data_IF_425168913689
#
_entry.id   IF_425168913689
#
_cell.length_a   1.000
_cell.length_b   1.000
_cell.length_c   1.000
_cell.angle_alpha   90.00
_cell.angle_beta   90.00
_cell.angle_gamma   90.00
#
_symmetry.space_group_name_H-M   'P 1'
#
loop_
_entity.id
_entity.type
_entity.pdbx_description
1 polymer ?
#
# COMPACT_ATOMS: atom_id res chain seq x y z
N UNK A 1 37.84 17.43 56.72
CA UNK A 1 38.44 18.53 55.48
C UNK A 1 38.24 17.94 54.62
N UNK A 2 37.96 19.17 53.39
CA UNK A 2 37.48 18.93 51.70
C UNK A 2 36.49 17.66 51.72
N UNK A 3 35.06 18.31 50.85
CA UNK A 3 34.69 19.56 50.20
C UNK A 3 35.07 19.01 49.01
N UNK A 4 33.89 19.06 47.81
CA UNK A 4 33.88 18.80 46.49
C UNK A 4 32.39 19.41 46.59
N UNK A 5 31.92 20.66 46.09
CA UNK A 5 30.74 21.07 45.50
C UNK A 5 30.47 21.57 44.42
N UNK A 6 29.90 20.72 43.92
CA UNK A 6 29.69 20.49 41.93
C UNK A 6 28.67 21.62 41.76
N UNK A 7 28.96 22.85 41.97
CA UNK A 7 28.34 24.09 41.07
C UNK A 7 27.02 23.81 40.29
N UNK A 8 26.03 23.13 40.26
CA UNK A 8 25.32 23.10 38.82
C UNK A 8 25.34 25.02 38.45
N UNK A 9 25.90 24.95 37.53
CA UNK A 9 25.41 26.40 36.48
C UNK A 9 24.73 26.31 35.87
N UNK A 10 23.38 26.70 36.36
CA UNK A 10 21.85 26.91 35.68
C UNK A 10 21.82 28.47 35.03
N UNK A 11 22.29 27.97 33.44
CA UNK A 11 21.52 28.97 32.72
C UNK A 11 20.52 29.58 32.95
N UNK A 12 20.49 31.07 33.22
CA UNK A 12 18.87 32.11 33.42
C UNK A 12 18.93 31.92 32.27
N UNK A 13 17.81 31.66 31.77
CA UNK A 13 16.96 31.77 30.32
C UNK A 13 16.64 33.61 30.29
N UNK A 14 16.42 34.27 29.54
CA UNK A 14 16.03 35.80 29.82
C UNK A 14 14.69 36.05 29.45
N UNK A 15 13.53 36.30 30.59
CA UNK A 15 12.49 36.41 30.41
C UNK A 15 11.83 37.29 28.73
N UNK A 16 11.20 36.62 28.05
CA UNK A 16 10.32 36.70 27.00
C UNK A 16 9.58 38.15 27.19
N UNK A 17 9.79 39.34 26.68
CA UNK A 17 9.19 40.31 26.71
C UNK A 17 7.62 40.08 26.04
N UNK A 18 6.63 41.13 25.99
CA UNK A 18 5.36 40.76 26.18
C UNK A 18 4.73 40.44 24.68
N UNK A 19 4.27 39.42 24.22
CA UNK A 19 3.73 39.53 23.10
C UNK A 19 2.33 40.04 23.53
N UNK A 20 1.73 41.26 22.63
CA UNK A 20 0.60 42.12 22.92
C UNK A 20 -0.53 41.24 21.42
N UNK A 21 -1.55 40.58 21.73
CA UNK A 21 -1.58 39.93 20.22
C UNK A 21 -2.49 41.31 19.50
N UNK A 22 -2.74 41.38 18.28
CA UNK A 22 -3.03 42.55 17.19
C UNK A 22 -4.62 42.26 17.48
N UNK A 23 -5.10 43.54 17.63
CA UNK A 23 -6.73 43.42 17.68
C UNK A 23 -7.76 43.03 16.70
N UNK A 24 -8.90 42.36 16.91
CA UNK A 24 -9.58 42.04 15.41
C UNK A 24 -10.45 42.80 14.35
N UNK A 25 -10.13 42.59 13.56
CA UNK A 25 -10.20 43.70 12.03
C UNK A 25 -11.73 42.70 11.79
N UNK A 26 -12.98 43.61 10.96
CA UNK A 26 -13.83 43.42 11.08
C UNK A 26 -14.44 42.33 9.75
N UNK A 27 -15.13 42.08 9.66
CA UNK A 27 -16.17 40.89 9.23
C UNK A 27 -16.52 41.57 7.56
N UNK A 28 -15.95 41.25 6.43
CA UNK A 28 -16.60 41.75 5.19
C UNK A 28 -16.71 40.17 4.68
N UNK A 29 -18.56 40.40 4.71
CA UNK A 29 -19.38 39.67 4.14
C UNK A 29 -19.25 39.67 2.59
N UNK A 30 -18.71 39.39 1.72
CA UNK A 30 -18.63 39.30 0.31
C UNK A 30 -19.40 37.83 -0.43
N UNK A 31 -20.47 37.50 -0.28
CA UNK A 31 -21.03 36.33 -0.88
C UNK A 31 -20.93 36.71 -2.43
N UNK A 32 -19.94 36.11 -3.30
CA UNK A 32 -19.91 35.71 -4.52
C UNK A 32 -20.83 34.69 -4.82
N UNK A 33 -22.15 35.07 -5.57
CA UNK A 33 -22.98 34.37 -5.50
C UNK A 33 -22.29 33.23 -7.27
N UNK A 34 -21.82 32.58 -7.17
CA UNK A 34 -21.55 31.61 -7.82
C UNK A 34 -22.75 31.31 -9.31
N UNK A 35 -23.36 31.40 -10.39
CA UNK A 35 -24.33 31.01 -11.17
C UNK A 35 -24.34 28.95 -10.79
N UNK A 36 -25.31 28.99 -10.77
CA UNK A 36 -25.41 27.24 -11.10
C UNK A 36 -25.44 27.16 -12.55
N UNK A 37 -24.95 25.81 -13.28
CA UNK A 37 -24.59 25.43 -14.30
C UNK A 37 -26.54 24.42 -15.27
N UNK A 38 -27.14 25.15 -15.37
CA UNK A 38 -28.54 24.81 -15.83
C UNK A 38 -28.30 23.32 -16.61
N UNK A 39 -29.68 22.87 -15.93
CA UNK A 39 -29.95 21.42 -16.29
C UNK A 39 -31.24 21.93 -17.58
N UNK A 40 -30.39 20.80 -18.72
CA UNK A 40 -31.66 21.25 -19.39
C UNK A 40 -32.71 19.35 -19.40
N UNK A 41 -33.67 20.15 -19.03
CA UNK A 41 -34.60 18.68 -18.82
C UNK A 41 -35.23 19.17 -20.54
N UNK A 42 -35.65 18.07 -20.70
CA UNK A 42 -36.85 17.26 -22.02
C UNK A 42 -36.53 16.31 -22.98
N UNK A 43 -37.26 15.20 -22.69
CA UNK A 43 -36.59 14.29 -23.56
C UNK A 43 -37.29 14.06 -25.19
N UNK A 44 -35.82 14.31 -26.25
CA UNK A 44 -35.98 14.10 -27.52
C UNK A 44 -36.55 12.37 -27.51
N UNK A 45 -37.62 12.37 -28.12
CA UNK A 45 -38.50 10.94 -28.28
C UNK A 45 -37.52 10.61 -29.64
N UNK A 46 -37.01 9.06 -29.57
CA UNK A 46 -35.82 8.97 -30.66
C UNK A 46 -36.68 8.44 -31.33
N UNK A 47 -36.77 7.92 -32.88
CA UNK A 47 -37.92 7.52 -33.86
C UNK A 47 -37.32 5.89 -33.58
N UNK A 48 -38.35 4.87 -34.04
CA UNK A 48 -38.24 3.96 -33.56
C UNK A 48 -37.54 3.37 -35.26
N UNK A 49 -36.86 4.79 -35.90
CA UNK A 49 -35.85 4.01 -37.17
C UNK A 49 -34.43 3.84 -37.32
N UNK A 50 -33.98 4.73 -36.39
CA UNK A 50 -33.16 4.75 -35.74
C UNK A 50 -31.94 3.70 -35.15
N UNK A 51 -32.56 2.95 -34.61
CA UNK A 51 -32.39 1.68 -33.44
C UNK A 51 -32.60 0.63 -34.00
N UNK A 52 -32.76 0.21 -35.73
CA UNK A 52 -33.09 -0.73 -36.61
C UNK A 52 -31.43 -0.73 -37.42
N UNK A 53 -31.33 0.28 -37.51
CA UNK A 53 -29.79 0.51 -38.35
C UNK A 53 -28.58 -0.16 -37.58
N UNK A 54 -28.69 0.31 -36.63
CA UNK A 54 -27.45 -0.25 -35.71
C UNK A 54 -27.28 -1.67 -35.12
N UNK A 55 -28.65 -2.62 -35.34
CA UNK A 55 -28.63 -3.88 -35.22
C UNK A 55 -28.53 -4.94 -36.45
N UNK A 56 -27.77 -4.25 -37.50
CA UNK A 56 -27.70 -4.64 -39.01
C UNK A 56 -26.11 -4.39 -38.99
N UNK A 57 -25.31 -3.35 -38.26
CA UNK A 57 -24.01 -3.55 -38.58
C UNK A 57 -23.15 -4.64 -37.72
N UNK A 58 -23.70 -5.23 -36.64
CA UNK A 58 -23.10 -6.20 -36.11
C UNK A 58 -23.44 -7.81 -36.39
N UNK A 59 -23.49 -8.20 -37.57
CA UNK A 59 -23.90 -9.49 -38.30
C UNK A 59 -22.51 -10.09 -39.24
N UNK A 60 -21.91 -9.22 -39.51
CA UNK A 60 -20.79 -9.70 -40.53
C UNK A 60 -19.43 -10.49 -40.21
N UNK A 61 -19.05 -10.16 -38.92
CA UNK A 61 -17.42 -10.51 -38.54
C UNK A 61 -17.64 -11.76 -37.76
N UNK A 62 -17.73 -13.25 -38.40
CA UNK A 62 -17.73 -14.19 -37.72
C UNK A 62 -16.62 -14.55 -38.05
N UNK A 63 -15.57 -15.83 -37.24
CA UNK A 63 -14.52 -15.70 -38.08
C UNK A 63 -14.75 -17.34 -38.44
N UNK A 64 -14.42 -17.68 -40.08
CA UNK A 64 -14.10 -19.22 -39.98
C UNK A 64 -13.46 -20.38 -39.34
N UNK A 65 -14.36 -21.10 -39.48
CA UNK A 65 -14.11 -22.40 -38.94
C UNK A 65 -13.41 -23.01 -39.75
N UNK A 66 -12.04 -23.00 -39.01
CA UNK A 66 -10.90 -23.76 -39.21
C UNK A 66 -10.92 -24.90 -38.91
N UNK A 67 -11.26 -26.45 -39.10
CA UNK A 67 -10.79 -27.73 -38.69
C UNK A 67 -9.39 -28.11 -38.69
N UNK A 68 -8.88 -28.35 -37.61
CA UNK A 68 -7.15 -28.82 -37.03
C UNK A 68 -7.41 -30.43 -36.57
N UNK A 69 -6.68 -31.19 -36.74
CA UNK A 69 -6.59 -32.87 -35.94
C UNK A 69 -6.28 -32.53 -35.05
N UNK A 70 -6.76 -33.83 -34.66
CA UNK A 70 -6.39 -34.01 -32.95
C UNK A 70 -5.32 -35.16 -32.55
N UNK A 71 -4.41 -34.10 -32.35
CA UNK A 71 -3.06 -34.97 -31.59
C UNK A 71 -3.40 -35.01 -30.28
N UNK A 72 -2.89 -36.53 -29.43
CA UNK A 72 -2.91 -36.87 -27.68
C UNK A 72 -1.92 -35.31 -27.36
N UNK A 73 -2.23 -35.18 -25.98
CA UNK A 73 -1.48 -34.27 -25.48
C UNK A 73 -1.85 -32.79 -25.48
N UNK A 74 -3.50 -32.38 -24.88
CA UNK A 74 -3.61 -31.03 -24.11
C UNK A 74 -2.60 -30.13 -23.88
N UNK A 75 -2.00 -29.46 -24.71
CA UNK A 75 -1.22 -28.20 -24.26
C UNK A 75 -0.89 -27.10 -25.82
N UNK A 76 -1.69 -26.11 -26.08
CA UNK A 76 -1.57 -25.21 -27.19
C UNK A 76 -0.16 -24.20 -26.68
N UNK A 77 0.48 -24.22 -27.13
CA UNK A 77 1.47 -22.83 -27.12
C UNK A 77 1.38 -22.25 -28.11
N UNK A 78 1.28 -21.10 -28.35
CA UNK A 78 1.01 -20.03 -29.48
C UNK A 78 2.58 -19.97 -29.63
N UNK A 79 3.16 -20.26 -30.77
CA UNK A 79 4.28 -19.57 -30.95
C UNK A 79 4.37 -18.41 -31.88
N UNK A 80 5.54 -17.44 -31.30
CA UNK A 80 5.37 -15.92 -31.33
C UNK A 80 6.14 -15.73 -32.49
N UNK A 81 5.28 -14.51 -33.33
CA UNK A 81 6.13 -14.34 -34.92
C UNK A 81 7.18 -13.10 -34.15
N UNK A 82 8.31 -12.95 -35.38
CA UNK A 82 9.17 -11.71 -34.99
C UNK A 82 8.28 -10.77 -35.85
N UNK A 83 8.45 -9.65 -34.88
CA UNK A 83 8.32 -8.04 -35.14
C UNK A 83 6.65 -7.83 -34.53
N UNK A 84 6.86 -7.13 -33.76
CA UNK A 84 6.01 -5.89 -33.47
C UNK A 84 7.07 -5.30 -31.95
N UNK A 85 7.48 -4.68 -32.03
CA UNK A 85 7.93 -3.89 -30.62
C UNK A 85 6.90 -2.90 -30.45
N UNK A 86 6.70 -2.69 -29.07
CA UNK A 86 6.25 -1.80 -28.23
C UNK A 86 3.91 -1.93 -28.18
N UNK A 87 3.78 -2.90 -27.44
CA UNK A 87 2.54 -3.17 -27.14
C UNK A 87 2.70 -3.22 -25.24
N UNK A 88 2.12 -2.27 -24.53
CA UNK A 88 2.14 -2.11 -23.36
C UNK A 88 1.71 -3.69 -23.23
N UNK A 89 1.81 -4.30 -21.93
CA UNK A 89 1.61 -5.59 -20.98
C UNK A 89 -0.14 -5.21 -20.58
N UNK A 90 -0.78 -5.68 -21.52
CA UNK A 90 -2.51 -5.42 -21.06
C UNK A 90 -2.29 -6.42 -19.84
N UNK A 91 -3.02 -5.35 -18.89
CA UNK A 91 -3.27 -5.96 -17.60
C UNK A 91 -3.93 -6.82 -17.69
N UNK A 92 -3.86 -8.42 -16.95
CA UNK A 92 -5.47 -9.07 -17.06
C UNK A 92 -6.65 -8.58 -16.36
N UNK A 93 -7.46 -8.64 -17.12
CA UNK A 93 -9.07 -7.80 -16.71
C UNK A 93 -9.42 -8.87 -15.73
N UNK A 94 -9.74 -8.84 -14.55
CA UNK A 94 -9.99 -9.67 -13.41
C UNK A 94 -10.99 -10.37 -13.88
N UNK A 95 -11.27 -11.38 -13.43
CA UNK A 95 -12.71 -12.28 -13.73
C UNK A 95 -14.30 -11.54 -13.11
N UNK A 96 -15.03 -11.71 -14.19
CA UNK A 96 -16.79 -10.68 -13.38
C UNK A 96 -16.86 -11.83 -12.33
N UNK A 97 -16.66 -11.57 -11.75
CA UNK A 97 -17.17 -12.50 -10.27
C UNK A 97 -16.84 -12.50 -8.93
N UNK A 98 -15.56 -11.39 -8.67
CA UNK A 98 -15.72 -11.23 -7.05
C UNK A 98 -16.00 -9.84 -6.81
N UNK A 99 -16.62 -9.41 -6.80
CA UNK A 99 -17.34 -8.21 -5.81
C UNK A 99 -17.58 -8.65 -4.38
N UNK A 100 -16.53 -8.54 -3.77
CA UNK A 100 -16.73 -8.31 -2.21
C UNK A 100 -17.04 -7.18 -1.56
N UNK A 101 -17.87 -6.71 -1.18
CA UNK A 101 -18.26 -5.53 -0.39
C UNK A 101 -16.64 -4.86 0.18
N UNK A 102 -16.22 -3.76 -0.02
CA UNK A 102 -15.45 -3.34 0.99
C UNK A 102 -16.76 -2.53 1.65
N UNK A 103 -16.90 -2.70 3.13
CA UNK A 103 -18.00 -1.85 3.29
C UNK A 103 -17.12 -0.18 4.23
N UNK A 104 -18.30 0.27 2.78
CA UNK A 104 -17.91 1.97 3.47
C UNK A 104 -18.77 2.07 5.10
N UNK A 105 -17.77 2.25 6.22
CA UNK A 105 -17.66 2.43 7.46
C UNK A 105 -15.99 3.50 7.13
N UNK A 106 -16.24 4.73 7.40
CA UNK A 106 -15.05 5.53 7.53
C UNK A 106 -13.93 4.82 8.34
N UNK A 107 -14.10 3.54 9.20
CA UNK A 107 -12.93 3.01 9.75
C UNK A 107 -13.21 1.53 9.78
N UNK A 108 -12.36 0.86 9.45
CA UNK A 108 -11.93 -0.58 9.07
C UNK A 108 -11.47 -1.19 10.43
N UNK A 109 -11.82 -2.41 10.92
CA UNK A 109 -10.78 -2.63 11.75
C UNK A 109 -9.35 -2.93 11.55
N UNK A 110 -9.33 -3.48 10.47
CA UNK A 110 -7.78 -3.72 9.80
C UNK A 110 -6.97 -2.14 9.86
N UNK A 111 -7.58 -1.14 9.09
CA UNK A 111 -6.95 0.33 8.88
C UNK A 111 -6.73 0.77 10.67
N UNK A 112 -8.02 0.52 11.74
CA UNK A 112 -7.51 0.70 13.33
C UNK A 112 -6.16 0.27 13.64
N UNK A 113 -5.96 -1.04 13.39
CA UNK A 113 -5.13 -2.29 13.78
C UNK A 113 -3.71 -2.00 13.22
N UNK A 114 -3.80 -1.73 11.79
CA UNK A 114 -2.55 -0.81 11.22
C UNK A 114 -1.81 0.40 11.61
N UNK A 115 -2.77 1.64 11.76
CA UNK A 115 -2.27 2.75 12.40
C UNK A 115 -2.10 2.88 13.44
N UNK A 116 -2.50 2.00 14.85
CA UNK A 116 -2.26 1.81 16.11
C UNK A 116 -0.98 0.75 16.00
N UNK A 117 -0.56 -0.15 15.26
CA UNK A 117 0.82 -0.57 15.31
C UNK A 117 1.97 0.38 14.62
N UNK A 118 1.44 0.90 13.45
CA UNK A 118 2.57 1.65 12.86
C UNK A 118 3.19 3.10 14.16
N UNK A 119 2.31 3.38 15.25
CA UNK A 119 1.89 4.64 15.78
C UNK A 119 2.08 4.23 16.90
N UNK A 120 1.31 3.49 17.56
CA UNK A 120 1.24 3.55 19.37
C UNK A 120 1.89 2.77 19.99
N UNK A 121 2.09 1.54 19.07
CA UNK A 121 2.64 -0.05 19.42
C UNK A 121 4.60 0.54 19.87
N UNK A 122 4.98 1.31 18.74
CA UNK A 122 6.23 1.43 18.80
C UNK A 122 6.42 2.59 20.52
N UNK A 123 5.87 3.24 21.05
CA UNK A 123 6.14 3.76 22.40
C UNK A 123 6.05 2.42 23.15
N UNK A 124 4.90 1.34 23.19
CA UNK A 124 5.08 0.47 23.92
C UNK A 124 6.56 -0.56 24.03
N UNK A 125 7.27 -0.65 22.70
CA UNK A 125 8.45 -1.29 22.39
C UNK A 125 9.51 -0.16 23.15
N UNK A 126 9.40 1.21 22.76
CA UNK A 126 10.80 2.19 23.49
C UNK A 126 10.40 1.82 24.92
N UNK A 127 8.98 1.92 25.65
CA UNK A 127 9.16 1.59 27.03
C UNK A 127 10.01 0.25 27.27
N UNK A 128 9.68 -0.80 26.79
CA UNK A 128 9.81 -2.30 27.29
C UNK A 128 11.52 -2.33 26.88
N UNK A 129 12.06 -2.03 25.89
CA UNK A 129 13.26 -2.18 25.56
C UNK A 129 14.12 -1.21 25.92
N UNK A 130 13.98 0.45 25.90
CA UNK A 130 14.85 1.40 25.69
C UNK A 130 14.61 2.20 27.10
N UNK A 131 13.63 1.72 28.10
CA UNK A 131 13.17 2.85 29.46
C UNK A 131 14.27 3.89 29.76
N UNK A 132 15.00 3.88 29.63
CA UNK A 132 15.91 4.87 29.89
C UNK A 132 15.74 6.08 29.25
N UNK A 133 15.32 5.86 28.09
CA UNK A 133 15.49 6.88 26.67
C UNK A 133 14.60 6.76 25.79
N UNK A 134 12.91 6.39 26.32
CA UNK A 134 11.95 5.85 25.70
C UNK A 134 11.73 6.91 24.43
N UNK A 135 11.35 8.29 25.31
CA UNK A 135 11.23 9.17 24.27
C UNK A 135 12.10 9.06 22.82
N UNK A 136 13.44 9.10 23.30
CA UNK A 136 14.13 9.42 21.82
C UNK A 136 14.27 7.86 20.97
N UNK A 137 13.97 6.89 21.63
CA UNK A 137 13.73 5.53 21.27
C UNK A 137 12.25 5.57 20.48
N UNK A 138 11.12 5.96 20.98
CA UNK A 138 9.66 6.40 20.48
C UNK A 138 9.83 6.80 18.67
N UNK A 139 10.59 7.89 19.04
CA UNK A 139 10.72 9.37 18.10
C UNK A 139 11.58 9.02 16.77
N UNK A 140 12.64 7.97 17.21
CA UNK A 140 13.57 6.85 16.11
C UNK A 140 12.77 5.87 15.48
N UNK A 141 12.10 5.16 15.89
CA UNK A 141 10.88 4.35 15.63
C UNK A 141 9.80 4.96 15.14
N UNK A 142 9.56 5.49 14.96
CA UNK A 142 7.98 7.08 14.66
C UNK A 142 8.91 7.27 12.87
N UNK A 143 10.21 7.67 13.21
CA UNK A 143 10.93 7.92 11.95
C UNK A 143 11.42 7.10 11.11
N UNK A 144 11.22 5.64 11.28
CA UNK A 144 11.09 4.38 10.55
C UNK A 144 10.21 4.22 9.50
N UNK A 145 8.99 5.17 9.85
CA UNK A 145 7.63 5.15 8.95
C UNK A 145 8.39 6.23 7.89
N UNK A 146 9.01 6.80 7.79
CA UNK A 146 9.63 7.23 6.55
C UNK A 146 9.94 6.30 5.37
N UNK A 147 10.02 4.75 5.58
CA UNK A 147 10.52 3.81 4.75
C UNK A 147 9.32 3.67 3.65
N UNK A 148 8.49 4.00 4.27
CA UNK A 148 6.87 3.65 2.75
C UNK A 148 7.29 4.74 2.12
N UNK A 149 8.06 6.04 2.12
CA UNK A 149 8.38 6.53 0.68
C UNK A 149 8.41 5.59 -0.39
N UNK A 150 9.17 4.16 -0.29
CA UNK A 150 9.63 3.55 -1.05
C UNK A 150 8.36 3.33 -1.58
N UNK A 151 7.26 3.67 -1.64
CA UNK A 151 5.29 3.04 -1.99
C UNK A 151 5.45 3.95 -3.55
N UNK A 152 6.07 5.21 -3.20
CA UNK A 152 6.24 6.05 -4.49
C UNK A 152 6.50 5.55 -5.39
N UNK A 153 7.44 4.58 -5.56
CA UNK A 153 8.47 3.63 -6.43
C UNK A 153 7.07 2.88 -7.18
N UNK A 154 6.59 2.75 -6.70
CA UNK A 154 5.45 1.37 -7.64
C UNK A 154 4.73 1.87 -8.74
N UNK A 155 3.85 1.12 -9.05
CA UNK A 155 3.31 0.97 -10.25
C UNK A 155 2.12 -0.18 -9.99
N UNK A 156 0.34 0.01 -9.70
CA UNK A 156 -0.03 1.70 -9.14
C UNK A 156 0.82 1.99 -8.04
N UNK A 157 1.02 3.65 -7.68
CA UNK A 157 0.96 3.85 -6.15
C UNK A 157 0.35 3.39 -5.11
N UNK A 158 -0.77 3.94 -5.82
CA UNK A 158 -1.67 3.05 -4.18
C UNK A 158 -2.52 1.86 -4.61
N UNK A 159 -2.77 0.62 -4.06
CA UNK A 159 -3.56 -0.88 -4.46
C UNK A 159 -3.63 -0.56 -2.87
N UNK A 160 -5.30 -0.43 -2.35
CA UNK A 160 -5.68 -1.41 -1.01
C UNK A 160 -5.26 -3.27 -0.91
N UNK A 161 -5.22 -3.61 -2.08
CA UNK A 161 -5.32 -5.00 -2.14
C UNK A 161 -4.15 -6.06 -2.46
N UNK A 162 -2.83 -5.17 -2.63
CA UNK A 162 -1.71 -5.43 -2.41
C UNK A 162 -0.84 -6.19 -1.64
N UNK A 163 0.02 -6.70 -1.32
CA UNK A 163 1.08 -7.23 -0.03
C UNK A 163 1.80 -5.92 -0.79
N UNK A 164 2.69 -5.29 0.50
CA UNK A 164 3.77 -4.40 0.55
C UNK A 164 5.55 -5.28 0.58
N UNK A 165 5.19 -6.48 1.20
CA UNK A 165 6.15 -7.49 1.40
C UNK A 165 6.81 -8.09 0.52
N UNK A 166 7.79 -7.51 -0.10
CA UNK A 166 8.30 -8.28 -1.28
C UNK A 166 8.47 -7.74 -2.63
N UNK A 167 7.50 -6.54 -2.51
CA UNK A 167 7.00 -5.82 -3.47
C UNK A 167 7.64 -4.53 -3.83
N UNK A 168 8.29 -3.89 -2.62
CA UNK A 168 9.09 -2.59 -3.11
C UNK A 168 10.58 -2.41 -2.39
N UNK A 169 11.25 -1.66 -2.30
CA UNK A 169 12.92 -1.86 -2.37
C UNK A 169 13.40 -2.30 -1.34
N UNK A 170 12.35 -1.30 0.17
CA UNK A 170 12.69 -1.19 1.25
C UNK A 170 11.72 -2.23 1.65
N UNK A 171 11.07 -3.04 1.62
CA UNK A 171 10.28 -4.07 2.00
C UNK A 171 10.65 -5.32 1.33
N UNK A 172 11.54 -5.47 1.10
CA UNK A 172 11.95 -6.56 0.35
C UNK A 172 12.52 -7.42 1.23
N UNK A 173 12.61 -9.21 0.70
CA UNK A 173 12.64 -9.76 1.41
C UNK A 173 14.31 -10.17 1.88
N UNK A 174 15.04 -9.28 1.15
CA UNK A 174 16.57 -9.24 1.56
C UNK A 174 16.80 -7.79 2.10
N UNK A 175 15.74 -7.00 2.24
CA UNK A 175 15.48 -5.65 3.36
C UNK A 175 15.61 -6.55 4.97
N UNK A 176 14.90 -7.37 4.82
CA UNK A 176 14.61 -8.19 6.46
C UNK A 176 15.93 -8.87 7.21
N UNK A 177 16.79 -9.84 6.52
CA UNK A 177 18.15 -9.78 6.83
C UNK A 177 19.02 -9.08 7.11
N UNK A 178 19.29 -7.58 6.22
CA UNK A 178 19.77 -6.66 6.84
C UNK A 178 19.66 -6.26 7.88
N UNK A 179 18.40 -5.65 8.18
CA UNK A 179 17.44 -5.08 9.10
C UNK A 179 17.55 -5.83 10.61
N UNK A 180 17.62 -7.21 10.27
CA UNK A 180 17.83 -7.95 11.34
C UNK A 180 19.52 -7.99 11.76
N UNK A 181 20.31 -7.88 11.17
CA UNK A 181 21.84 -7.95 11.12
C UNK A 181 22.08 -6.35 11.86
N UNK A 182 21.17 -5.43 11.80
CA UNK A 182 21.20 -4.30 12.10
C UNK A 182 21.14 -4.16 13.37
N UNK A 183 20.33 -5.10 14.59
CA UNK A 183 20.32 -5.49 15.63
C UNK A 183 21.45 -6.13 16.49
N UNK A 184 22.45 -6.13 15.87
CA UNK A 184 23.60 -6.76 16.13
C UNK A 184 24.78 -6.09 16.68
N UNK A 185 24.79 -4.56 16.48
CA UNK A 185 25.58 -3.47 16.57
C UNK A 185 24.66 -2.37 17.30
N UNK A 186 25.52 -2.02 18.56
CA UNK A 186 24.90 -1.63 19.64
C UNK A 186 24.15 0.03 19.10
N UNK A 187 24.61 0.58 18.18
CA UNK A 187 24.60 1.92 17.53
C UNK A 187 23.05 2.05 16.93
N UNK A 188 22.80 1.08 15.90
CA UNK A 188 21.56 1.00 15.21
C UNK A 188 20.54 -0.01 15.79
N UNK A 189 20.58 -0.28 17.14
CA UNK A 189 18.88 -1.33 17.76
C UNK A 189 18.14 -0.56 17.16
N UNK A 190 17.80 0.64 17.99
CA UNK A 190 16.72 1.45 17.94
C UNK A 190 15.88 1.34 16.71
N UNK A 191 17.17 1.72 15.62
CA UNK A 191 16.68 1.88 14.51
C UNK A 191 15.84 0.59 14.22
N UNK A 192 17.10 -0.59 14.04
CA UNK A 192 16.66 -2.05 13.34
C UNK A 192 15.38 -2.90 13.98
N UNK A 193 14.83 -2.04 15.56
CA UNK A 193 13.71 -2.75 15.99
C UNK A 193 12.77 -2.10 15.18
N UNK A 194 12.62 -0.60 14.89
CA UNK A 194 11.21 0.14 14.56
C UNK A 194 11.35 -0.44 12.76
N UNK A 195 12.15 -0.42 12.07
CA UNK A 195 12.37 -0.64 10.99
C UNK A 195 11.52 -2.65 11.09
N UNK A 196 12.62 -3.33 12.02
CA UNK A 196 11.64 -4.93 11.74
C UNK A 196 10.14 -5.06 12.31
N UNK A 197 9.88 -3.98 13.39
CA UNK A 197 8.44 -3.94 13.49
C UNK A 197 7.51 -3.11 12.80
N UNK A 198 7.96 -2.24 11.62
CA UNK A 198 7.42 -2.09 10.70
C UNK A 198 6.84 -2.75 9.51
N UNK A 199 8.03 -3.76 9.29
CA UNK A 199 7.83 -4.88 8.30
C UNK A 199 7.01 -5.88 9.18
N UNK A 200 6.86 -5.97 9.97
CA UNK A 200 5.94 -7.10 10.66
C UNK A 200 4.60 -6.39 10.92
N UNK A 201 4.26 -4.98 11.06
CA UNK A 201 2.67 -4.23 10.67
C UNK A 201 2.56 -4.13 9.43
N UNK A 202 3.25 -4.36 8.17
CA UNK A 202 3.08 -4.03 6.89
C UNK A 202 2.38 -6.41 6.88
N UNK A 203 3.10 -6.95 7.52
CA UNK A 203 3.13 -8.29 7.35
C UNK A 203 1.49 -8.52 8.06
N UNK A 204 1.17 -8.29 8.79
CA UNK A 204 -0.14 -8.42 9.38
C UNK A 204 -1.16 -7.60 8.64
N UNK A 205 -1.03 -6.52 7.88
CA UNK A 205 -1.98 -6.23 7.20
C UNK A 205 -2.28 -7.19 5.78
N UNK A 206 -1.05 -7.41 5.15
CA UNK A 206 -1.28 -8.56 4.33
C UNK A 206 -1.57 -9.59 4.58
N UNK A 207 -1.44 -10.33 5.98
CA UNK A 207 -2.41 -10.95 6.42
C UNK A 207 -3.84 -11.06 6.35
N UNK A 208 -4.66 -9.76 6.53
CA UNK A 208 -5.60 -9.66 6.71
C UNK A 208 -5.90 -9.52 4.94
N UNK A 209 -5.82 -8.74 4.30
CA UNK A 209 -5.78 -9.41 2.88
C UNK A 209 -5.87 -10.43 2.29
N UNK A 210 -5.10 -11.11 2.79
CA UNK A 210 -5.19 -12.65 2.32
C UNK A 210 -6.42 -13.11 2.87
N UNK A 211 -6.66 -12.99 3.86
CA UNK A 211 -8.17 -14.25 4.81
C UNK A 211 -9.43 -13.71 3.98
N UNK A 212 -8.96 -12.19 3.54
CA UNK A 212 -10.49 -11.61 2.75
C UNK A 212 -10.53 -11.80 1.28
N UNK A 213 -9.45 -12.25 0.83
CA UNK A 213 -9.17 -12.38 -0.50
C UNK A 213 -7.74 -13.31 -1.18
N UNK A 214 -8.36 -14.45 -2.10
CA UNK A 214 -7.86 -15.42 -2.29
C UNK A 214 -6.67 -14.98 -3.09
N UNK A 215 -7.46 -14.20 -4.09
CA UNK A 215 -6.64 -13.53 -5.80
C UNK A 215 -5.29 -12.50 -5.37
N UNK A 216 -5.65 -11.89 -4.34
CA UNK A 216 -4.90 -11.28 -3.42
C UNK A 216 -3.50 -11.98 -2.91
N UNK A 217 -3.87 -13.46 -2.36
CA UNK A 217 -2.81 -14.16 -1.69
C UNK A 217 -1.87 -14.41 -3.26
N UNK A 218 -2.53 -15.20 -3.90
CA UNK A 218 -2.13 -16.02 -5.26
C UNK A 218 -0.88 -15.21 -6.27
N UNK A 219 -1.57 -13.68 -6.17
CA UNK A 219 -0.88 -12.44 -7.27
C UNK A 219 0.45 -12.20 -6.23
N UNK A 220 0.54 -12.55 -4.89
CA UNK A 220 1.28 -11.61 -3.71
C UNK A 220 2.37 -12.28 -4.02
N UNK A 221 3.72 -11.73 -3.52
CA UNK A 221 5.40 -12.26 -3.46
C UNK A 221 5.40 -13.06 -2.85
N UNK A 222 4.74 -12.96 -1.76
CA UNK A 222 4.54 -14.56 -0.37
C UNK A 222 4.65 -15.20 -1.14
N UNK A 223 3.29 -15.56 -1.67
CA UNK A 223 3.36 -16.55 -2.45
C UNK A 223 4.16 -17.51 -3.34
N UNK A 224 4.68 -16.61 -4.26
CA UNK A 224 5.83 -16.96 -5.20
C UNK A 224 7.22 -17.32 -4.54
N UNK A 225 7.48 -17.10 -3.63
CA UNK A 225 8.24 -17.28 -2.60
C UNK A 225 8.18 -18.56 -1.61
N UNK A 226 7.02 -19.03 -0.73
CA UNK A 226 6.68 -20.36 -0.45
C UNK A 226 6.76 -21.19 -1.62
N UNK A 227 5.88 -20.82 -2.90
CA UNK A 227 6.28 -22.08 -4.21
C UNK A 227 7.84 -22.05 -3.91
N UNK A 228 8.32 -20.92 -4.64
CA UNK A 228 9.97 -21.77 -4.65
C UNK A 228 10.74 -22.38 -3.33
N UNK A 229 10.37 -21.75 -2.34
CA UNK A 229 11.44 -22.62 -1.47
C UNK A 229 10.19 -24.24 -0.96
N UNK A 230 8.89 -24.30 -1.42
CA UNK A 230 8.95 -25.87 -1.56
C UNK A 230 9.41 -26.74 -2.45
N UNK A 231 9.69 -26.09 -3.54
CA UNK A 231 10.33 -26.83 -4.89
C UNK A 231 11.72 -27.21 -4.55
N UNK A 232 12.58 -26.20 -3.82
CA UNK A 232 13.81 -26.02 -3.35
C UNK A 232 14.38 -27.39 -2.38
N UNK A 233 12.86 -27.04 -1.45
CA UNK A 233 13.01 -28.56 -0.22
C UNK A 233 12.35 -29.81 -0.97
N UNK A 234 12.16 -30.20 -2.38
CA UNK A 234 11.37 -31.30 -3.44
C UNK A 234 10.38 -32.05 -2.81
N UNK A 235 9.42 -30.89 -1.88
CA UNK A 235 8.10 -31.30 -1.46
C UNK A 235 7.17 -30.97 -2.86
N UNK A 236 7.42 -31.67 -4.36
CA UNK A 236 6.23 -30.80 -5.49
C UNK A 236 5.71 -32.17 -5.55
N UNK A 237 5.39 -32.85 -4.81
CA UNK A 237 4.76 -34.29 -5.07
C UNK A 237 3.10 -34.62 -4.13
N UNK A 238 2.83 -33.72 -3.26
CA UNK A 238 2.25 -34.92 -2.14
C UNK A 238 0.73 -33.76 -2.53
N UNK A 239 0.36 -34.08 -3.75
CA UNK A 239 -1.38 -33.31 -3.79
C UNK A 239 -1.92 -34.11 -4.51
#
# INVERSE_FOLDING_TARGET
>A
MTGCRTAAIVPAFPAAAGYRPPLRAPRQDTATVVPAPEHPTTPQRRSTAEVRNQAAAQKSNAPREQTMPMGKAGRRYAQAAPGDTARNPIQPTPPRGLRRQFPTKLFSAQTLVHYSLHFLFPAVLALVFFPLMWQTAYLIMLATMLMDLDHLLAKPIFDPLRCSIGYHPLHSFYAVPIYALLLLLPATQIVAVGLLFHLFTDTVDCLWNFSHCQECYLSSRIYALRNWVRKLLGREGVE
#
